data_IF_996622321585
#
_entry.id   IF_996622321585
#
_cell.length_a   1.000
_cell.length_b   1.000
_cell.length_c   1.000
_cell.angle_alpha   90.00
_cell.angle_beta   90.00
_cell.angle_gamma   90.00
#
_symmetry.space_group_name_H-M   'P 1'
#
loop_
_entity.id
_entity.type
_entity.pdbx_description
1 polymer ?
#
# COMPACT_ATOMS: atom_id res chain seq x y z
N UNK A 1 3.72 -10.30 -0.82
CA UNK A 1 4.22 -10.45 -1.04
C UNK A 1 4.40 -10.75 -0.28
N UNK A 2 4.75 -10.93 -0.06
CA UNK A 2 4.95 -11.05 -0.24
C UNK A 2 5.86 -11.26 0.44
N UNK A 3 5.80 -10.62 0.53
CA UNK A 3 6.69 -10.46 0.65
C UNK A 3 7.03 -10.56 -0.21
N UNK A 4 6.63 -11.57 -0.21
CA UNK A 4 7.00 -11.18 -0.99
C UNK A 4 7.08 -11.14 -2.16
N UNK A 5 5.88 -10.61 -1.27
CA UNK A 5 5.90 -9.64 -2.46
C UNK A 5 5.94 -8.54 -1.78
N UNK A 6 6.43 -8.63 -0.70
CA UNK A 6 6.61 -7.70 -0.77
C UNK A 6 7.96 -7.65 -0.83
N UNK A 7 8.44 -7.98 -0.76
CA UNK A 7 9.23 -8.47 -1.38
C UNK A 7 9.35 -8.44 -2.10
N UNK A 8 9.07 -9.39 -2.22
CA UNK A 8 9.14 -8.85 -3.24
C UNK A 8 8.42 -7.66 -3.59
N UNK A 9 7.73 -7.82 -2.99
CA UNK A 9 7.71 -6.69 -3.32
C UNK A 9 8.44 -5.83 -2.89
N UNK A 10 8.81 -5.38 -1.92
CA UNK A 10 9.89 -5.09 -1.93
C UNK A 10 10.70 -5.18 -2.23
N UNK A 11 10.72 -6.41 -2.92
CA UNK A 11 11.60 -6.49 -3.31
C UNK A 11 10.97 -6.47 -4.49
N UNK A 12 9.99 -6.20 -4.48
CA UNK A 12 9.67 -5.92 -5.62
C UNK A 12 9.57 -4.43 -5.67
N UNK A 13 9.52 -4.04 -4.69
CA UNK A 13 9.97 -2.90 -4.96
C UNK A 13 11.60 -2.85 -4.96
N UNK A 14 11.62 -3.40 -4.35
CA UNK A 14 12.78 -3.03 -4.70
C UNK A 14 12.74 -3.83 -5.79
N UNK A 15 12.48 -4.52 -6.08
CA UNK A 15 13.01 -4.72 -7.70
C UNK A 15 12.25 -3.93 -8.17
N UNK A 16 11.67 -3.67 -8.36
CA UNK A 16 11.10 -3.25 -8.82
C UNK A 16 11.72 -2.14 -9.01
N UNK A 17 12.50 -1.99 -8.67
CA UNK A 17 12.91 -0.95 -9.19
C UNK A 17 13.09 -0.22 -7.72
N UNK A 18 12.38 -0.11 -7.52
CA UNK A 18 12.28 0.40 -7.03
C UNK A 18 12.86 0.03 -5.49
N UNK A 19 12.92 -0.44 -5.56
CA UNK A 19 12.96 -1.22 -4.84
C UNK A 19 13.80 -1.63 -4.87
N UNK A 20 13.90 -2.59 -4.47
CA UNK A 20 14.29 -3.10 -4.64
C UNK A 20 14.65 -2.86 -3.60
N UNK A 21 13.93 -3.56 -3.24
CA UNK A 21 14.34 -3.62 -2.53
C UNK A 21 14.78 -4.06 -2.02
N UNK A 22 14.76 -4.08 -1.71
CA UNK A 22 15.02 -4.15 -1.68
C UNK A 22 15.30 -3.69 -1.25
N UNK A 23 16.21 -2.86 -1.80
CA UNK A 23 16.81 -2.10 -1.56
C UNK A 23 16.30 -1.46 -1.44
N UNK A 24 16.83 -1.49 -1.09
CA UNK A 24 16.51 -0.98 -1.19
C UNK A 24 16.87 0.05 -0.72
N UNK A 25 16.63 0.40 -1.38
CA UNK A 25 16.02 1.82 -1.93
C UNK A 25 15.42 2.14 -0.52
N UNK A 26 15.32 3.02 -0.08
CA UNK A 26 14.55 3.34 1.18
C UNK A 26 13.69 5.00 0.57
N UNK A 27 12.54 4.91 0.30
CA UNK A 27 11.73 5.61 -0.61
C UNK A 27 12.10 6.68 -0.38
N UNK A 28 11.63 7.12 1.09
CA UNK A 28 11.96 8.36 1.36
C UNK A 28 13.42 8.91 1.29
N UNK A 29 14.25 8.33 1.25
CA UNK A 29 15.45 9.01 1.02
C UNK A 29 15.48 9.19 -0.27
N UNK A 30 14.74 8.78 -1.42
CA UNK A 30 14.63 9.32 -2.51
C UNK A 30 13.17 10.36 -2.69
N UNK A 31 13.07 10.93 -1.69
CA UNK A 31 12.81 12.17 -2.13
C UNK A 31 11.36 12.56 -1.48
N UNK A 32 10.71 12.45 -1.49
CA UNK A 32 9.55 13.29 -1.32
C UNK A 32 8.71 12.64 -1.36
N UNK A 33 8.29 11.18 -1.11
CA UNK A 33 7.45 10.27 -1.56
C UNK A 33 6.55 10.18 -0.26
N UNK A 34 5.14 9.93 -0.88
CA UNK A 34 4.25 10.10 0.81
C UNK A 34 3.79 8.85 1.04
N UNK A 35 4.32 8.29 1.91
CA UNK A 35 3.61 6.93 2.32
C UNK A 35 2.36 6.88 3.21
N UNK A 36 1.42 6.25 3.34
CA UNK A 36 0.23 6.22 4.04
C UNK A 36 -0.17 4.79 4.07
N UNK A 37 -1.04 4.28 4.97
CA UNK A 37 -1.93 3.26 5.46
C UNK A 37 -3.17 3.42 5.24
N UNK A 38 -3.77 2.91 4.37
CA UNK A 38 -5.44 3.51 4.18
C UNK A 38 -6.47 2.50 4.57
N UNK A 39 -7.31 2.60 5.68
CA UNK A 39 -8.36 1.78 6.23
C UNK A 39 -9.53 1.61 4.93
N UNK A 40 -10.05 0.88 4.46
CA UNK A 40 -11.54 0.73 3.51
C UNK A 40 -12.19 -0.06 4.21
N UNK A 41 -13.63 0.21 3.98
CA UNK A 41 -14.62 -0.20 4.42
C UNK A 41 -15.25 -0.29 3.39
N UNK A 42 -15.91 -1.81 2.74
CA UNK A 42 -16.58 -2.09 1.27
C UNK A 42 -17.34 -2.65 1.90
N UNK A 43 -18.35 -2.99 0.61
CA UNK A 43 -19.48 -4.07 0.89
C UNK A 43 -18.81 -5.27 1.11
N UNK A 44 -19.58 -6.06 1.87
CA UNK A 44 -18.95 -7.85 2.50
C UNK A 44 -19.05 -8.34 0.95
N UNK A 45 -20.20 -8.43 0.19
CA UNK A 45 -20.05 -9.16 -1.33
C UNK A 45 -19.01 -9.07 -2.21
N UNK A 46 -18.17 -7.56 -2.16
CA UNK A 46 -17.40 -7.37 -3.08
C UNK A 46 -15.82 -7.17 -2.46
N UNK A 47 -15.72 -7.81 -1.34
CA UNK A 47 -14.51 -7.65 -0.44
C UNK A 47 -13.20 -8.02 -0.90
N UNK A 48 -13.27 -9.62 -1.75
CA UNK A 48 -12.24 -10.60 -2.13
C UNK A 48 -12.05 -8.86 -3.65
N UNK A 49 -13.38 -8.82 -4.44
CA UNK A 49 -13.25 -8.05 -5.36
C UNK A 49 -12.16 -6.64 -5.56
N UNK A 50 -12.64 -5.98 -4.51
CA UNK A 50 -12.02 -4.80 -4.06
C UNK A 50 -10.45 -5.26 -3.60
N UNK A 51 -10.41 -6.33 -3.19
CA UNK A 51 -8.88 -6.39 -2.36
C UNK A 51 -7.85 -6.69 -3.64
N UNK A 52 -8.70 -7.51 -4.75
CA UNK A 52 -8.25 -7.85 -5.80
C UNK A 52 -7.74 -6.26 -6.80
N UNK A 53 -9.18 -6.00 -7.06
CA UNK A 53 -8.56 -4.54 -7.95
C UNK A 53 -7.74 -3.31 -6.92
N UNK A 54 -7.14 -3.23 -5.57
CA UNK A 54 -6.32 -2.44 -5.49
C UNK A 54 -5.06 -3.06 -5.23
N UNK A 55 -5.06 -4.39 -5.15
CA UNK A 55 -3.29 -5.12 -5.43
C UNK A 55 -3.17 -4.79 -6.52
N UNK A 56 -3.50 -4.12 -7.30
CA UNK A 56 -2.92 -4.38 -9.32
C UNK A 56 -2.58 -2.93 -9.40
N UNK A 57 -2.79 -2.16 -8.38
CA UNK A 57 -2.37 -0.41 -8.66
C UNK A 57 -0.77 -0.71 -8.05
N UNK A 58 -0.58 0.20 -9.16
CA UNK A 58 1.14 0.59 -8.81
C UNK A 58 1.05 0.77 -7.51
N UNK A 59 0.55 1.88 -6.80
CA UNK A 59 0.77 2.83 -5.81
C UNK A 59 0.73 1.85 -4.78
N UNK A 60 0.27 0.28 -4.71
CA UNK A 60 0.23 -0.28 -3.63
C UNK A 60 0.93 -0.93 -3.21
N UNK A 61 1.82 -1.42 -1.92
CA UNK A 61 2.36 -2.40 -2.04
C UNK A 61 2.56 -2.96 -1.08
N UNK A 62 1.01 -3.13 -0.18
CA UNK A 62 0.64 -4.39 0.81
C UNK A 62 -0.93 -4.32 0.81
N UNK A 63 -1.21 -5.42 0.80
CA UNK A 63 -2.96 -5.50 0.89
C UNK A 63 -3.13 -6.55 1.80
N UNK A 64 -4.03 -6.14 2.87
CA UNK A 64 -4.37 -7.72 3.88
C UNK A 64 -5.59 -6.98 4.03
N UNK A 65 -6.40 -8.30 4.11
CA UNK A 65 -7.77 -8.30 4.17
C UNK A 65 -7.81 -8.19 6.02
N UNK A 66 -8.91 -8.02 7.01
CA UNK A 66 -9.08 -7.77 8.47
C UNK A 66 -10.01 -7.94 8.82
N UNK A 67 -9.99 -8.08 9.84
CA UNK A 67 -11.50 -8.68 10.68
C UNK A 67 -11.34 -7.39 11.67
N UNK A 68 -12.05 -6.46 11.63
CA UNK A 68 -12.02 -4.80 12.61
C UNK A 68 -13.22 -3.96 11.88
N UNK A 69 -12.40 -2.95 12.22
CA UNK A 69 -13.29 -1.67 11.56
C UNK A 69 -12.87 -1.51 10.27
N UNK A 70 -12.28 -1.60 9.86
CA UNK A 70 -11.84 -1.73 8.07
C UNK A 70 -11.48 -2.93 7.74
N UNK A 71 -12.51 -3.46 6.50
CA UNK A 71 -12.39 -4.88 5.85
C UNK A 71 -10.86 -4.63 5.65
N UNK A 72 -10.15 -3.95 5.00
CA UNK A 72 -8.83 -4.21 4.20
C UNK A 72 -8.07 -2.70 4.54
N UNK A 73 -6.68 -2.88 4.76
CA UNK A 73 -5.70 -2.30 5.00
C UNK A 73 -5.14 -2.13 4.02
N UNK A 74 -4.47 -0.68 3.72
CA UNK A 74 -3.71 -1.32 2.33
C UNK A 74 -2.42 0.13 2.87
N UNK A 75 -1.26 -0.09 2.54
CA UNK A 75 -0.13 0.62 2.49
C UNK A 75 0.21 1.28 0.72
N UNK A 76 0.19 2.61 0.67
CA UNK A 76 0.45 3.29 -0.50
C UNK A 76 1.68 4.34 -0.41
N UNK A 77 2.87 4.00 -1.61
CA UNK A 77 3.92 4.82 -1.56
C UNK A 77 3.04 5.79 -3.14
N UNK A 78 3.28 7.16 -2.79
CA UNK A 78 3.11 8.32 -3.89
C UNK A 78 3.78 8.91 -3.81
N UNK A 79 4.19 9.37 -5.21
CA UNK A 79 5.26 10.29 -5.40
C UNK A 79 5.25 11.58 -4.57
N UNK A 80 4.04 12.07 -4.40
CA UNK A 80 3.74 13.40 -3.27
C UNK A 80 2.43 13.60 -2.76
N UNK A 81 2.18 14.27 -2.28
CA UNK A 81 0.52 14.46 -1.90
C UNK A 81 -0.78 14.95 -2.82
N UNK A 82 -0.05 15.58 -4.16
CA UNK A 82 -0.55 15.47 -5.09
C UNK A 82 -1.15 14.28 -5.78
N UNK A 83 -0.16 13.14 -5.78
CA UNK A 83 -0.61 11.94 -6.50
C UNK A 83 -1.71 11.35 -5.70
N UNK A 84 -1.32 11.57 -4.36
CA UNK A 84 -2.20 10.73 -3.21
C UNK A 84 -3.39 11.35 -3.06
N UNK A 85 -3.61 12.59 -3.12
CA UNK A 85 -5.19 12.71 -3.79
C UNK A 85 -5.90 12.53 -4.38
N UNK A 86 -5.27 12.37 -5.96
CA UNK A 86 -5.47 11.60 -7.16
C UNK A 86 -5.72 10.16 -6.84
N UNK A 87 -4.88 9.92 -6.34
CA UNK A 87 -4.96 8.25 -5.86
C UNK A 87 -6.34 7.82 -5.04
N UNK A 88 -6.67 8.85 -4.06
CA UNK A 88 -8.00 8.58 -3.31
C UNK A 88 -8.78 9.58 -3.70
N UNK A 89 -8.99 10.36 -4.52
CA UNK A 89 -10.29 10.58 -5.24
C UNK A 89 -10.59 9.96 -6.62
N UNK A 90 -9.84 9.82 -7.45
CA UNK A 90 -9.75 9.31 -8.58
C UNK A 90 -9.86 7.92 -9.16
N UNK A 91 -9.32 7.17 -8.04
CA UNK A 91 -8.84 5.51 -8.36
C UNK A 91 -9.69 4.85 -6.85
N UNK A 92 -9.33 5.00 -5.74
CA UNK A 92 -9.49 3.98 -4.81
C UNK A 92 -11.33 4.20 -4.80
N UNK A 93 -11.73 5.55 -4.73
CA UNK A 93 -13.12 5.77 -4.68
C UNK A 93 -13.82 4.77 -5.81
N UNK A 94 -13.23 4.91 -7.26
CA UNK A 94 -13.75 4.83 -8.47
C UNK A 94 -14.50 3.25 -7.94
N UNK A 95 -13.83 2.08 -7.32
CA UNK A 95 -13.52 1.33 -7.58
C UNK A 95 -15.01 0.62 -6.38
N UNK A 96 -15.50 -0.20 -7.75
CA UNK A 96 -16.73 -0.70 -7.04
C UNK A 96 -16.93 -1.43 -5.87
N UNK A 97 -18.23 -1.30 -4.80
CA UNK A 97 -18.10 -1.57 -3.47
C UNK A 97 -17.65 -0.96 -2.14
N UNK A 98 -16.76 0.07 -2.37
CA UNK A 98 -15.37 0.85 -1.89
C UNK A 98 -16.80 1.86 -1.02
N UNK A 99 -17.02 1.74 0.40
CA UNK A 99 -17.83 2.27 1.31
C UNK A 99 -17.43 4.04 1.90
N UNK A 100 -16.05 3.48 2.47
CA UNK A 100 -15.24 5.04 3.42
C UNK A 100 -13.66 4.24 3.58
N UNK A 101 -13.20 4.97 3.09
CA UNK A 101 -11.59 5.49 3.34
C UNK A 101 -11.46 6.10 4.61
N UNK A 102 -10.16 6.01 5.40
CA UNK A 102 -9.70 6.70 5.87
C UNK A 102 -8.22 6.93 5.71
N UNK A 103 -7.55 7.26 5.49
CA UNK A 103 -5.85 7.85 5.60
C UNK A 103 -5.31 7.64 6.56
N UNK A 104 -4.12 7.31 6.92
CA UNK A 104 -3.19 7.72 8.00
C UNK A 104 -1.66 7.45 7.22
N UNK A 105 -1.45 9.11 7.24
CA UNK A 105 -0.40 9.87 6.30
C UNK A 105 0.75 9.25 7.37
N UNK A 106 2.03 9.07 7.02
CA UNK A 106 3.16 8.32 7.64
C UNK A 106 3.84 9.55 8.01
N UNK A 107 4.06 10.44 9.10
CA UNK A 107 5.03 11.54 9.30
C UNK A 107 6.10 11.14 9.63
N UNK A 108 6.49 9.73 10.16
CA UNK A 108 7.67 9.35 10.94
C UNK A 108 8.28 7.88 10.77
N UNK A 109 8.72 7.13 10.11
CA UNK A 109 8.86 5.78 10.54
C UNK A 109 9.86 5.51 11.78
N UNK A 110 9.48 4.94 12.54
CA UNK A 110 10.58 5.55 13.84
C UNK A 110 11.19 3.94 13.37
N UNK A 111 10.62 2.79 13.27
CA UNK A 111 11.04 1.47 13.20
C UNK A 111 10.44 0.39 12.27
N UNK A 112 11.67 0.06 11.72
CA UNK A 112 10.83 -0.86 10.29
C UNK A 112 12.15 -1.46 10.26
N UNK A 113 11.59 -3.16 10.97
CA UNK A 113 12.45 -4.46 10.90
C UNK A 113 11.88 -5.53 9.71
N UNK A 114 12.94 -6.33 9.08
CA UNK A 114 12.78 -7.05 7.63
C UNK A 114 13.69 -8.03 7.87
N UNK A 115 12.78 -8.98 8.11
CA UNK A 115 13.54 -10.84 8.25
C UNK A 115 13.26 -11.24 7.34
N UNK A 116 13.20 -10.70 6.15
CA UNK A 116 13.35 -11.63 5.16
C UNK A 116 14.18 -13.24 4.52
N UNK A 117 15.28 -12.67 5.15
CA UNK A 117 16.13 -14.25 5.05
C UNK A 117 16.00 -14.99 5.83
N UNK A 118 14.97 -14.60 7.25
CA UNK A 118 14.84 -15.63 8.26
C UNK A 118 14.04 -16.20 8.03
N UNK A 119 13.53 -16.06 7.39
CA UNK A 119 11.97 -16.98 7.11
C UNK A 119 12.27 -17.56 5.85
#
# INVERSE_FOLDING_TARGET
MSEAAVRARTNRLIERGILQVVGVTDPLKLGFQQMAMIGIRCESDRLVAVSEAVAEMPEVDYVVITAGTYDLLIETVCEDNEALLRFLTERLRSIEGVRETETFVYLRMVKQTYQWGTR
#
